data_IF_054825703376
#
_entry.id   IF_054825703376
#
_cell.length_a   1.000
_cell.length_b   1.000
_cell.length_c   1.000
_cell.angle_alpha   90.00
_cell.angle_beta   90.00
_cell.angle_gamma   90.00
#
_symmetry.space_group_name_H-M   'P 1'
#
loop_
_entity.id
_entity.type
_entity.pdbx_description
1 polymer ?
#
# COMPACT_ATOMS: atom_id res chain seq x y z
N UNK A 1 -0.60 30.18 -28.75
CA UNK A 1 -0.69 29.30 -29.01
C UNK A 1 -1.22 28.51 -28.31
N UNK A 2 -2.05 27.35 -28.04
CA UNK A 2 -3.18 27.44 -27.16
C UNK A 2 -2.08 26.09 -26.18
N UNK A 3 -2.47 26.19 -25.04
CA UNK A 3 -1.53 25.31 -23.92
C UNK A 3 -2.48 23.51 -24.32
N UNK A 4 -3.04 23.54 -25.23
CA UNK A 4 -2.90 21.93 -25.93
C UNK A 4 -1.67 21.81 -27.06
N UNK A 5 -1.52 23.00 -27.69
CA UNK A 5 -0.53 22.61 -28.66
C UNK A 5 0.81 22.63 -27.90
N UNK A 6 1.01 23.71 -27.13
CA UNK A 6 2.51 22.80 -26.50
C UNK A 6 2.11 21.61 -25.50
N UNK A 7 1.33 20.88 -25.32
CA UNK A 7 1.46 19.77 -24.74
C UNK A 7 1.55 18.31 -25.60
N UNK A 8 0.75 18.69 -26.96
CA UNK A 8 1.90 17.98 -28.02
C UNK A 8 3.08 17.99 -28.73
N UNK A 9 3.63 19.41 -28.20
CA UNK A 9 5.19 19.55 -28.06
C UNK A 9 6.03 18.52 -27.37
N UNK A 10 5.27 18.19 -25.61
CA UNK A 10 6.03 17.41 -25.13
C UNK A 10 6.39 15.73 -25.43
N UNK A 11 7.43 15.41 -24.95
CA UNK A 11 7.94 13.54 -24.98
C UNK A 11 6.60 12.81 -24.95
N UNK A 12 6.89 11.84 -25.27
CA UNK A 12 5.77 11.18 -25.15
C UNK A 12 5.17 10.47 -24.03
N UNK A 13 6.24 10.08 -22.97
CA UNK A 13 6.16 9.95 -21.59
C UNK A 13 5.24 11.20 -21.09
N UNK A 14 5.63 12.03 -20.88
CA UNK A 14 4.93 13.28 -20.53
C UNK A 14 3.16 13.43 -20.92
N UNK A 15 3.18 13.33 -22.24
CA UNK A 15 1.88 13.26 -22.57
C UNK A 15 1.11 12.06 -21.86
N UNK A 16 1.33 10.79 -22.13
CA UNK A 16 0.41 9.86 -21.52
C UNK A 16 0.45 9.95 -20.27
N UNK A 17 1.01 10.82 -19.74
CA UNK A 17 0.81 11.51 -18.33
C UNK A 17 0.06 12.35 -17.77
N UNK A 18 -0.19 13.16 -18.96
CA UNK A 18 -1.23 14.58 -19.01
C UNK A 18 -2.38 13.36 -19.42
N UNK A 19 -2.54 12.54 -20.50
CA UNK A 19 -3.49 12.15 -20.72
C UNK A 19 -4.22 11.48 -19.81
N UNK A 20 -3.60 10.86 -19.05
CA UNK A 20 -4.39 10.30 -17.88
C UNK A 20 -5.23 11.06 -16.72
N UNK A 21 -5.08 12.38 -17.08
CA UNK A 21 -5.72 12.95 -16.26
C UNK A 21 -7.58 13.20 -16.97
N UNK A 22 -7.74 13.13 -17.70
CA UNK A 22 -9.18 13.11 -18.91
C UNK A 22 -10.03 12.17 -18.22
N UNK A 23 -11.34 12.44 -18.35
CA UNK A 23 -11.99 11.38 -17.48
C UNK A 23 -13.44 11.64 -18.06
N UNK A 24 -14.93 10.81 -17.65
CA UNK A 24 -15.58 11.13 -18.05
C UNK A 24 -16.40 12.04 -18.05
N UNK A 25 -16.18 13.25 -17.24
CA UNK A 25 -16.13 14.65 -17.28
C UNK A 25 -15.60 15.48 -18.24
N UNK A 26 -14.83 15.08 -18.37
CA UNK A 26 -13.46 15.74 -19.73
C UNK A 26 -13.02 15.19 -20.31
N UNK A 27 -13.93 14.46 -21.61
CA UNK A 27 -13.31 13.05 -22.23
C UNK A 27 -11.81 14.08 -23.16
N UNK A 28 -10.94 13.27 -23.39
CA UNK A 28 -9.50 13.96 -24.12
C UNK A 28 -9.96 14.03 -25.80
N UNK A 29 -11.04 13.61 -26.39
CA UNK A 29 -11.10 13.68 -27.88
C UNK A 29 -11.74 14.63 -27.79
N UNK A 30 -12.91 15.52 -26.74
CA UNK A 30 -13.61 16.72 -26.71
C UNK A 30 -12.46 17.79 -26.30
N UNK A 31 -11.86 17.47 -24.88
CA UNK A 31 -10.35 18.39 -24.93
C UNK A 31 -9.66 18.91 -25.87
N UNK A 32 -9.02 17.81 -27.18
CA UNK A 32 -8.47 18.48 -28.05
C UNK A 32 -9.13 18.79 -28.93
N UNK A 33 -10.21 18.26 -29.32
CA UNK A 33 -10.98 19.33 -30.47
C UNK A 33 -11.64 20.86 -30.51
N UNK A 34 -11.88 20.79 -29.25
CA UNK A 34 -12.12 22.01 -28.38
C UNK A 34 -11.19 23.00 -27.94
N UNK A 35 -10.33 22.63 -27.64
CA UNK A 35 -9.33 23.53 -27.29
C UNK A 35 -9.22 24.73 -26.73
N UNK A 36 -9.51 25.51 -27.87
CA UNK A 36 -9.19 26.41 -28.24
C UNK A 36 -10.17 27.82 -27.84
N UNK A 37 -11.38 26.62 -28.00
CA UNK A 37 -12.73 27.69 -27.49
C UNK A 37 -12.87 27.44 -25.54
N UNK A 38 -12.63 25.95 -25.48
CA UNK A 38 -12.20 25.65 -23.98
C UNK A 38 -11.21 26.44 -22.87
N UNK A 39 -9.94 26.69 -23.69
CA UNK A 39 -8.83 27.54 -22.93
C UNK A 39 -9.51 29.29 -22.97
N UNK A 40 -10.09 29.92 -23.67
CA UNK A 40 -11.10 31.06 -24.05
C UNK A 40 -11.82 31.37 -22.56
N UNK A 41 -12.46 30.03 -22.14
CA UNK A 41 -13.28 30.59 -21.44
C UNK A 41 -12.87 30.56 -19.73
N UNK A 42 -13.11 31.42 -18.88
CA UNK A 42 -13.02 31.57 -17.82
C UNK A 42 -12.98 30.53 -16.63
N UNK A 43 -12.86 29.40 -16.53
CA UNK A 43 -13.59 28.53 -15.50
C UNK A 43 -13.34 29.15 -14.27
N UNK A 44 -11.82 29.52 -13.89
CA UNK A 44 -11.84 29.88 -12.49
C UNK A 44 -13.13 30.51 -11.89
N UNK A 45 -13.35 31.55 -12.69
CA UNK A 45 -14.52 32.79 -12.03
C UNK A 45 -15.83 31.80 -12.12
N UNK A 46 -16.15 30.82 -13.13
CA UNK A 46 -17.26 30.08 -12.44
C UNK A 46 -17.12 28.85 -11.34
N UNK A 47 -16.19 28.48 -10.92
CA UNK A 47 -16.05 27.39 -9.95
C UNK A 47 -15.79 27.91 -8.55
N UNK A 48 -15.31 29.51 -8.25
CA UNK A 48 -15.69 30.64 -7.40
C UNK A 48 -16.73 31.22 -7.05
N UNK A 49 -17.67 31.12 -7.87
CA UNK A 49 -19.17 32.39 -8.01
C UNK A 49 -20.25 31.31 -8.41
N UNK A 50 -21.33 30.84 -7.19
CA UNK A 50 -22.28 30.84 -7.98
C UNK A 50 -23.19 31.68 -8.59
N UNK A 51 -23.14 31.26 -9.69
CA UNK A 51 -23.80 32.51 -10.48
C UNK A 51 -24.83 31.23 -11.98
N UNK A 52 -26.14 32.04 -12.21
CA UNK A 52 -26.85 31.53 -12.87
C UNK A 52 -26.25 31.11 -14.18
N UNK A 53 -24.85 32.29 -14.70
CA UNK A 53 -24.11 32.04 -15.83
C UNK A 53 -23.39 30.92 -16.03
N UNK A 54 -23.41 29.80 -15.21
CA UNK A 54 -23.16 28.46 -15.46
C UNK A 54 -23.84 27.89 -15.99
N UNK A 55 -25.12 27.89 -16.54
CA UNK A 55 -25.89 26.70 -16.86
C UNK A 55 -25.86 27.80 -18.76
N UNK A 56 -25.70 28.72 -18.82
CA UNK A 56 -25.27 29.73 -20.57
C UNK A 56 -23.92 28.98 -20.82
N UNK A 57 -22.95 28.86 -19.68
CA UNK A 57 -22.14 28.51 -20.44
C UNK A 57 -21.45 27.16 -20.60
N UNK A 58 -22.17 25.67 -19.66
CA UNK A 58 -22.67 24.87 -20.56
C UNK A 58 -23.60 24.56 -21.64
N UNK A 59 -24.52 25.72 -21.95
CA UNK A 59 -25.08 25.36 -22.97
C UNK A 59 -24.34 25.85 -24.18
N UNK A 60 -23.77 27.16 -23.96
CA UNK A 60 -22.52 27.24 -25.29
C UNK A 60 -21.52 26.07 -25.42
N UNK A 61 -21.12 25.49 -24.76
CA UNK A 61 -20.51 24.15 -24.75
C UNK A 61 -20.99 23.11 -25.43
N UNK A 62 -22.55 23.32 -25.20
CA UNK A 62 -23.06 21.70 -25.90
C UNK A 62 -23.40 22.14 -26.67
N UNK A 63 -23.50 23.25 -27.59
CA UNK A 63 -23.31 23.86 -28.84
C UNK A 63 -22.31 23.46 -29.91
N UNK A 64 -20.92 23.60 -29.06
CA UNK A 64 -19.87 23.29 -29.61
C UNK A 64 -19.44 21.86 -30.02
N UNK A 65 -20.01 20.93 -29.07
CA UNK A 65 -19.78 19.50 -28.78
C UNK A 65 -21.35 19.12 -30.53
N UNK A 66 -22.15 19.86 -30.21
CA UNK A 66 -23.24 19.59 -31.72
C UNK A 66 -22.81 20.26 -32.82
N UNK A 67 -22.02 21.21 -32.58
CA UNK A 67 -21.04 21.18 -34.02
C UNK A 67 -20.34 20.28 -34.46
N UNK A 68 -19.43 19.78 -33.66
CA UNK A 68 -18.45 18.79 -33.42
C UNK A 68 -19.12 17.64 -34.30
N UNK A 69 -20.36 17.22 -33.77
CA UNK A 69 -21.28 15.76 -34.00
C UNK A 69 -21.56 15.96 -35.58
N UNK A 70 -22.00 17.24 -35.99
CA UNK A 70 -22.32 17.25 -37.35
C UNK A 70 -21.40 17.11 -38.38
N UNK A 71 -20.16 18.17 -37.67
CA UNK A 71 -18.84 18.13 -38.80
C UNK A 71 -18.32 16.57 -38.74
N UNK A 72 -18.57 15.71 -37.64
CA UNK A 72 -17.85 14.27 -37.73
C UNK A 72 -18.51 13.39 -38.93
N UNK A 73 -18.05 12.90 -39.70
CA UNK A 73 -18.50 11.48 -40.86
C UNK A 73 -17.36 10.39 -40.13
N UNK A 74 -17.04 10.12 -38.50
CA UNK A 74 -16.63 8.76 -38.02
C UNK A 74 -18.18 8.18 -36.85
N UNK A 75 -18.57 7.44 -37.40
CA UNK A 75 -20.08 6.34 -36.67
C UNK A 75 -19.19 6.44 -35.13
N UNK A 76 -18.11 5.98 -34.82
CA UNK A 76 -17.86 5.58 -33.40
C UNK A 76 -17.19 6.82 -32.77
N UNK A 77 -16.98 8.15 -33.50
CA UNK A 77 -16.72 9.37 -32.70
C UNK A 77 -17.96 9.89 -32.63
N UNK A 78 -18.94 10.00 -32.74
CA UNK A 78 -20.32 10.47 -33.36
C UNK A 78 -20.99 10.06 -32.24
N UNK A 79 -20.50 8.61 -31.93
CA UNK A 79 -21.50 8.19 -31.03
C UNK A 79 -21.08 8.45 -29.63
N UNK A 80 -19.76 8.48 -29.30
CA UNK A 80 -18.75 9.34 -28.16
C UNK A 80 -19.24 10.65 -27.73
N UNK A 81 -19.70 11.44 -28.44
CA UNK A 81 -19.69 12.82 -28.66
C UNK A 81 -21.03 12.98 -28.17
N UNK A 82 -22.44 12.11 -28.76
CA UNK A 82 -23.69 12.47 -28.38
C UNK A 82 -24.04 11.51 -26.96
N UNK A 83 -23.30 10.55 -27.05
CA UNK A 83 -23.14 10.14 -24.91
C UNK A 83 -22.42 11.46 -24.19
N UNK A 84 -21.82 11.85 -24.31
CA UNK A 84 -21.09 12.93 -23.61
C UNK A 84 -21.90 14.13 -23.71
N UNK A 85 -22.96 14.55 -24.95
CA UNK A 85 -23.53 16.28 -25.35
C UNK A 85 -24.70 15.42 -24.41
N UNK A 86 -25.35 14.68 -24.16
CA UNK A 86 -26.68 13.99 -23.70
C UNK A 86 -26.19 14.12 -22.08
N UNK A 87 -25.22 13.99 -21.54
CA UNK A 87 -24.43 13.45 -20.25
C UNK A 87 -24.36 14.89 -19.63
N UNK A 88 -24.00 16.34 -20.53
CA UNK A 88 -23.92 17.69 -20.23
C UNK A 88 -25.16 18.53 -20.34
N UNK A 89 -25.98 17.92 -21.10
CA UNK A 89 -27.11 18.62 -21.37
C UNK A 89 -28.78 17.99 -20.25
N UNK A 90 -28.42 16.98 -19.89
CA UNK A 90 -29.19 16.36 -18.66
C UNK A 90 -29.91 17.16 -17.95
N UNK A 91 -31.16 17.41 -17.73
CA UNK A 91 -31.47 18.22 -16.18
C UNK A 91 -30.99 17.92 -15.19
N UNK A 92 -30.64 16.60 -15.22
CA UNK A 92 -30.46 16.24 -13.47
C UNK A 92 -28.49 16.34 -13.72
N UNK A 93 -27.54 17.03 -14.51
CA UNK A 93 -26.58 17.09 -14.95
C UNK A 93 -26.00 17.99 -13.62
N UNK A 94 -24.50 17.30 -12.78
CA UNK A 94 -23.76 18.26 -11.79
C UNK A 94 -23.00 19.13 -12.89
N UNK A 95 -23.72 20.77 -13.01
CA UNK A 95 -23.16 21.44 -14.45
C UNK A 95 -21.79 22.01 -12.95
N UNK A 96 -21.82 22.42 -11.98
CA UNK A 96 -20.38 22.51 -11.10
C UNK A 96 -19.64 21.37 -11.29
N UNK A 97 -19.88 20.58 -11.06
CA UNK A 97 -18.92 19.46 -11.19
C UNK A 97 -18.28 19.07 -12.36
N UNK A 98 -18.82 19.53 -13.32
CA UNK A 98 -18.34 19.54 -15.02
C UNK A 98 -17.49 20.60 -15.17
N UNK A 99 -17.98 22.14 -14.85
CA UNK A 99 -17.11 23.22 -14.69
C UNK A 99 -16.06 23.24 -14.13
N UNK A 100 -16.02 22.40 -13.01
CA UNK A 100 -15.04 22.78 -11.83
C UNK A 100 -13.98 20.88 -12.58
N UNK A 101 -14.43 20.25 -13.13
CA UNK A 101 -13.39 19.00 -13.41
C UNK A 101 -12.46 19.69 -14.72
N UNK A 102 -13.56 20.85 -15.74
CA UNK A 102 -12.56 21.14 -16.59
C UNK A 102 -11.33 22.44 -16.09
N UNK A 103 -11.82 22.85 -15.52
CA UNK A 103 -10.62 24.08 -14.48
C UNK A 103 -9.54 23.11 -13.70
N UNK A 104 -9.91 22.36 -12.91
CA UNK A 104 -8.81 21.36 -12.58
C UNK A 104 -8.13 20.85 -13.79
N UNK A 105 -8.34 19.96 -14.65
CA UNK A 105 -7.82 19.47 -16.21
C UNK A 105 -6.50 20.98 -16.38
N UNK A 106 -7.40 22.02 -16.59
CA UNK A 106 -6.57 23.43 -17.17
C UNK A 106 -6.08 23.55 -16.30
N UNK A 107 -5.81 23.83 -15.16
CA UNK A 107 -4.70 24.09 -13.57
C UNK A 107 -3.70 23.46 -14.13
N UNK A 108 -3.92 21.99 -14.04
CA UNK A 108 -3.36 20.54 -13.96
C UNK A 108 -2.29 21.19 -15.27
N UNK A 109 -2.71 21.21 -16.44
CA UNK A 109 -1.70 21.40 -17.73
C UNK A 109 -1.12 22.57 -17.65
N UNK A 110 -1.32 23.40 -17.24
CA UNK A 110 -0.73 25.19 -17.19
C UNK A 110 0.46 24.58 -16.12
N UNK A 111 0.43 24.35 -15.12
CA UNK A 111 1.39 23.70 -13.85
C UNK A 111 2.10 23.17 -14.36
N UNK A 112 1.65 21.48 -15.19
CA UNK A 112 2.22 20.76 -15.60
C UNK A 112 3.08 21.56 -16.40
N UNK A 113 3.01 22.08 -17.58
CA UNK A 113 4.08 23.07 -18.48
C UNK A 113 4.73 23.81 -17.66
N UNK A 114 4.42 24.30 -16.41
CA UNK A 114 5.11 25.31 -15.64
C UNK A 114 6.76 24.43 -15.24
N UNK A 115 5.98 23.37 -14.72
CA UNK A 115 7.14 22.61 -13.85
C UNK A 115 8.29 21.88 -14.41
N UNK A 116 8.06 21.52 -16.01
CA UNK A 116 8.87 20.92 -16.82
C UNK A 116 10.16 22.08 -17.23
N UNK A 117 9.25 23.70 -17.16
CA UNK A 117 10.16 24.36 -18.02
C UNK A 117 10.83 25.50 -16.91
N UNK A 118 10.56 25.03 -15.63
CA UNK A 118 11.59 25.65 -14.49
C UNK A 118 11.77 24.37 -13.36
N UNK A 119 12.75 25.09 -12.49
CA UNK A 119 13.85 23.93 -11.48
C UNK A 119 12.54 23.76 -10.55
N UNK A 120 12.43 22.67 -9.46
CA UNK A 120 11.47 22.58 -9.20
C UNK A 120 10.66 23.58 -7.77
N UNK A 121 9.65 24.17 -7.98
CA UNK A 121 8.94 24.93 -6.33
C UNK A 121 7.70 24.42 -6.16
N UNK A 122 7.45 24.27 -4.85
CA UNK A 122 6.75 23.13 -4.33
C UNK A 122 5.14 23.66 -4.10
N UNK A 123 4.63 22.48 -4.36
CA UNK A 123 2.93 22.59 -4.38
C UNK A 123 2.82 21.11 -4.27
N UNK A 124 2.38 21.00 -2.62
CA UNK A 124 1.80 19.39 -2.87
C UNK A 124 0.98 18.83 -3.76
N UNK A 125 0.41 18.86 -4.61
CA UNK A 125 -0.16 17.98 -5.47
C UNK A 125 0.71 17.67 -6.54
N UNK A 126 1.56 18.24 -6.74
CA UNK A 126 3.15 17.77 -7.69
C UNK A 126 3.82 16.78 -6.89
N UNK A 127 3.62 16.46 -5.81
CA UNK A 127 4.55 15.28 -5.03
C UNK A 127 3.60 14.54 -4.54
N UNK A 128 2.54 14.32 -4.73
CA UNK A 128 1.65 13.15 -4.89
C UNK A 128 2.13 12.08 -6.31
N UNK A 129 2.22 12.46 -7.45
CA UNK A 129 2.19 11.72 -8.39
C UNK A 129 3.94 11.33 -8.31
N UNK A 130 4.77 11.92 -8.15
CA UNK A 130 5.83 11.50 -8.11
C UNK A 130 6.54 10.89 -7.05
N UNK A 131 5.83 10.94 -5.98
CA UNK A 131 5.73 9.96 -4.52
C UNK A 131 4.72 8.10 -5.38
N UNK A 132 4.04 8.67 -5.72
CA UNK A 132 2.86 6.71 -6.35
C UNK A 132 4.69 6.60 -7.29
N UNK A 133 4.84 6.80 -8.07
CA UNK A 133 5.55 6.91 -9.13
C UNK A 133 6.74 5.83 -8.80
N UNK A 134 7.44 6.48 -7.42
CA UNK A 134 8.75 5.95 -7.01
C UNK A 134 8.38 4.65 -5.97
N UNK A 135 7.67 4.91 -5.47
CA UNK A 135 6.31 3.99 -4.37
C UNK A 135 6.25 2.64 -5.57
N UNK A 136 6.00 2.78 -6.75
CA UNK A 136 5.85 1.65 -7.95
C UNK A 136 7.11 0.94 -7.91
N UNK A 137 8.25 2.10 -8.68
CA UNK A 137 9.61 2.03 -9.20
C UNK A 137 10.38 0.82 -7.78
N UNK A 138 9.92 1.21 -6.73
CA UNK A 138 10.95 0.34 -5.49
C UNK A 138 10.18 -0.83 -5.04
N UNK A 139 8.89 -1.20 -4.92
CA UNK A 139 8.13 -2.43 -5.29
C UNK A 139 8.83 -3.07 -6.76
N UNK A 140 8.86 -2.75 -7.87
CA UNK A 140 9.63 -3.59 -8.91
C UNK A 140 10.99 -4.04 -8.48
N UNK A 141 11.75 -2.95 -7.70
CA UNK A 141 13.06 -3.38 -7.83
C UNK A 141 12.95 -4.12 -6.56
N UNK A 142 12.28 -4.01 -5.88
CA UNK A 142 12.05 -5.15 -4.24
C UNK A 142 11.78 -6.47 -4.72
N UNK A 143 10.96 -6.82 -5.94
CA UNK A 143 10.71 -7.49 -6.33
C UNK A 143 11.47 -8.67 -6.64
N UNK A 144 12.04 -7.63 -7.81
CA UNK A 144 13.36 -8.36 -8.45
C UNK A 144 14.59 -8.93 -7.46
N UNK A 145 14.81 -8.22 -6.57
CA UNK A 145 15.80 -8.70 -6.12
C UNK A 145 15.05 -9.64 -4.51
N UNK A 146 14.23 -9.78 -4.71
CA UNK A 146 13.67 -10.84 -4.15
C UNK A 146 13.89 -12.43 -4.71
N UNK A 147 13.10 -12.19 -6.13
CA UNK A 147 13.79 -13.06 -6.94
C UNK A 147 15.14 -13.61 -7.01
N UNK A 148 15.91 -12.79 -7.20
CA UNK A 148 17.43 -13.13 -7.38
C UNK A 148 17.81 -13.92 -6.03
N UNK A 149 17.70 -13.10 -4.77
CA UNK A 149 17.60 -13.62 -3.51
C UNK A 149 17.33 -15.06 -3.32
N UNK A 150 16.29 -15.45 -3.99
CA UNK A 150 15.28 -16.79 -4.01
C UNK A 150 16.59 -17.62 -4.82
N UNK A 151 17.15 -17.12 -6.26
CA UNK A 151 17.65 -18.11 -7.03
C UNK A 151 18.96 -18.85 -6.47
N UNK A 152 19.71 -17.47 -5.64
CA UNK A 152 20.86 -17.31 -5.06
C UNK A 152 20.39 -18.53 -3.50
N UNK A 153 19.39 -18.29 -2.62
CA UNK A 153 19.18 -19.61 -1.98
C UNK A 153 18.90 -20.91 -2.59
N UNK A 154 18.39 -21.27 -3.80
CA UNK A 154 18.20 -22.51 -4.58
C UNK A 154 19.86 -22.99 -4.85
N UNK A 155 20.91 -22.08 -4.99
CA UNK A 155 22.03 -22.33 -5.86
C UNK A 155 23.23 -23.14 -4.29
N UNK A 156 23.00 -22.19 -3.19
CA UNK A 156 23.60 -22.32 -1.67
C UNK A 156 23.18 -23.79 -1.11
N UNK A 157 21.69 -23.97 -1.57
CA UNK A 157 20.98 -25.86 -1.02
C UNK A 157 21.72 -26.84 -2.10
N UNK A 158 21.18 -26.36 -3.41
CA UNK A 158 22.24 -27.71 -4.22
C UNK A 158 23.88 -27.23 -4.00
N UNK A 159 24.45 -26.52 -4.06
CA UNK A 159 25.83 -26.39 -3.29
C UNK A 159 26.01 -27.24 -2.35
N UNK A 160 25.46 -26.98 -1.45
CA UNK A 160 25.31 -27.88 0.54
C UNK A 160 25.07 -29.53 0.18
N UNK A 161 24.28 -29.20 -1.02
CA UNK A 161 24.11 -31.00 -0.79
C UNK A 161 25.05 -31.64 -1.80
N UNK A 162 26.14 -30.75 -2.60
CA UNK A 162 27.32 -31.16 -3.13
C UNK A 162 28.13 -31.52 -2.38
N UNK A 163 28.32 -30.23 -0.81
CA UNK A 163 29.43 -30.69 -0.31
C UNK A 163 29.04 -31.50 0.87
N UNK A 164 27.95 -32.29 0.98
CA UNK A 164 27.81 -33.34 2.01
C UNK A 164 28.00 -34.28 1.41
N UNK A 165 27.48 -34.54 0.35
CA UNK A 165 28.57 -35.64 -0.60
C UNK A 165 29.32 -35.86 -0.38
N UNK A 166 30.21 -34.77 -1.13
CA UNK A 166 31.47 -34.96 -1.51
C UNK A 166 31.98 -35.05 0.50
N UNK A 167 31.61 -34.88 1.63
CA UNK A 167 32.04 -35.47 2.58
C UNK A 167 31.92 -36.59 3.18
N UNK A 168 30.48 -37.12 3.05
CA UNK A 168 30.44 -38.55 2.96
C UNK A 168 31.36 -39.46 2.40
N UNK A 169 31.89 -38.96 1.09
CA UNK A 169 32.63 -39.89 0.27
C UNK A 169 33.86 -39.68 0.68
N UNK A 170 34.47 -38.57 1.82
CA UNK A 170 36.07 -38.80 2.49
C UNK A 170 35.65 -39.51 3.42
N UNK A 171 34.52 -39.50 3.97
CA UNK A 171 34.49 -40.42 5.07
C UNK A 171 34.19 -42.07 5.37
N UNK A 172 34.00 -42.48 3.92
CA UNK A 172 33.64 -44.04 3.28
C UNK A 172 35.05 -44.07 2.94
N UNK A 173 35.81 -43.22 2.32
CA UNK A 173 37.43 -43.62 2.32
C UNK A 173 38.17 -43.86 3.42
N UNK A 174 38.03 -42.82 4.29
CA UNK A 174 38.64 -43.15 5.43
C UNK A 174 38.07 -45.13 5.83
N UNK A 175 37.07 -45.04 5.80
CA UNK A 175 36.44 -46.26 6.22
C UNK A 175 37.06 -47.71 5.33
N UNK A 176 37.06 -47.49 4.18
CA UNK A 176 37.76 -48.76 2.93
C UNK A 176 39.24 -48.97 3.20
N UNK A 177 40.37 -48.27 3.92
CA UNK A 177 41.60 -48.17 4.29
C UNK A 177 41.90 -49.34 5.30
N UNK A 178 40.84 -49.88 5.74
CA UNK A 178 41.11 -50.88 6.75
C UNK A 178 41.20 -52.03 5.98
N UNK A 179 40.67 -52.01 4.89
CA UNK A 179 40.52 -53.26 4.08
C UNK A 179 41.25 -53.39 2.58
N UNK A 180 42.29 -52.77 2.22
CA UNK A 180 43.07 -52.24 1.06
C UNK A 180 44.56 -52.55 1.23
N UNK A 181 45.58 -53.26 0.62
CA UNK A 181 47.16 -53.16 0.31
C UNK A 181 47.16 -52.44 -0.44
N UNK A 182 46.79 -51.18 -0.46
CA UNK A 182 47.43 -50.33 -1.77
C UNK A 182 48.65 -49.15 -0.87
N UNK A 183 49.50 -48.85 -1.90
CA UNK A 183 50.72 -48.20 -1.53
C UNK A 183 50.38 -46.80 -0.44
N UNK A 184 50.78 -46.10 0.28
CA UNK A 184 50.26 -45.52 1.28
C UNK A 184 50.48 -44.24 0.37
N UNK A 185 51.20 -43.98 -0.28
CA UNK A 185 51.92 -42.57 -0.59
C UNK A 185 50.86 -41.83 -1.88
N UNK A 186 50.17 -43.35 -2.32
CA UNK A 186 49.17 -42.73 -3.59
C UNK A 186 47.37 -42.58 -2.91
N UNK A 187 47.37 -43.27 -2.34
CA UNK A 187 46.01 -43.05 -1.28
C UNK A 187 46.10 -41.77 -0.57
N UNK A 188 47.23 -40.96 -0.26
CA UNK A 188 47.66 -39.98 0.64
C UNK A 188 47.50 -38.47 -0.34
N UNK A 189 48.13 -38.69 -1.79
CA UNK A 189 47.55 -37.55 -2.73
C UNK A 189 46.37 -37.68 -3.07
N UNK A 190 45.43 -38.95 -3.22
CA UNK A 190 43.90 -38.93 -3.39
C UNK A 190 42.86 -37.81 -2.53
N UNK A 191 43.41 -38.20 -0.78
CA UNK A 191 42.85 -37.77 -0.23
C UNK A 191 43.16 -36.23 0.01
N UNK A 192 44.36 -35.71 -0.21
CA UNK A 192 44.65 -34.54 0.02
C UNK A 192 43.55 -33.93 -1.23
N UNK A 193 43.19 -34.22 -2.78
CA UNK A 193 42.82 -33.66 -3.78
C UNK A 193 41.01 -33.55 -3.23
N UNK A 194 40.75 -34.58 -2.33
CA UNK A 194 39.42 -34.85 -1.84
C UNK A 194 39.15 -33.47 -1.12
N UNK A 195 40.02 -33.43 0.25
CA UNK A 195 39.74 -32.42 0.90
C UNK A 195 40.09 -31.09 0.51
N UNK A 196 40.76 -30.52 -0.54
CA UNK A 196 40.85 -29.08 -1.13
C UNK A 196 39.62 -29.35 -1.78
N UNK A 197 38.69 -30.09 -2.59
CA UNK A 197 37.83 -30.33 -3.13
C UNK A 197 36.70 -30.06 -2.42
N UNK A 198 36.73 -30.10 -0.87
CA UNK A 198 35.67 -29.74 0.20
C UNK A 198 36.18 -28.99 1.07
N UNK A 199 37.26 -28.38 0.67
CA UNK A 199 37.30 -27.34 1.70
C UNK A 199 37.08 -25.67 0.35
N UNK A 200 37.12 -25.85 -0.82
CA UNK A 200 36.76 -25.28 -1.85
C UNK A 200 35.07 -25.13 -1.78
N UNK A 201 34.49 -26.29 -1.56
CA UNK A 201 32.77 -26.13 -1.35
C UNK A 201 32.84 -25.46 -0.53
N UNK A 202 33.37 -25.57 0.75
CA UNK A 202 33.25 -25.05 2.35
C UNK A 202 33.07 -23.39 1.60
N UNK A 203 34.38 -22.50 1.34
CA UNK A 203 34.35 -21.57 1.05
C UNK A 203 33.56 -20.87 0.33
N UNK A 204 32.97 -21.84 -0.78
CA UNK A 204 32.23 -21.15 -1.82
C UNK A 204 31.24 -21.08 -1.08
N UNK A 205 30.32 -22.15 0.07
CA UNK A 205 29.24 -22.49 0.46
C UNK A 205 29.22 -20.72 1.37
N UNK A 206 30.49 -20.35 2.09
CA UNK A 206 30.30 -19.18 3.61
C UNK A 206 30.14 -18.39 2.21
N UNK A 207 31.19 -18.22 1.45
CA UNK A 207 30.65 -16.48 0.31
C UNK A 207 29.35 -16.08 -0.11
N UNK A 208 28.74 -17.34 -0.45
CA UNK A 208 27.54 -17.67 -0.81
C UNK A 208 26.42 -17.02 -0.15
N UNK A 209 26.15 -17.54 1.39
CA UNK A 209 25.81 -17.45 2.67
C UNK A 209 25.48 -16.16 2.71
N UNK A 210 27.37 -15.35 2.94
CA UNK A 210 27.43 -13.93 3.81
C UNK A 210 26.95 -13.02 2.34
N UNK A 211 26.78 -13.29 1.47
CA UNK A 211 26.10 -12.57 0.08
C UNK A 211 24.38 -12.67 0.12
N UNK A 212 24.24 -13.48 0.29
CA UNK A 212 22.42 -14.04 0.58
C UNK A 212 21.79 -13.15 1.87
N UNK A 213 22.70 -13.31 3.10
CA UNK A 213 22.40 -12.19 4.20
C UNK A 213 22.68 -10.57 3.93
N UNK A 214 23.42 -10.43 2.79
CA UNK A 214 23.98 -8.97 2.58
C UNK A 214 22.40 -8.27 1.84
N UNK A 215 22.33 -9.38 0.72
CA UNK A 215 20.59 -8.98 -0.26
C UNK A 215 19.86 -8.89 0.93
N UNK A 216 19.78 -10.03 1.74
CA UNK A 216 18.53 -9.60 2.54
C UNK A 216 18.71 -8.28 3.18
N UNK A 217 19.62 -8.02 3.68
CA UNK A 217 19.61 -6.54 4.74
C UNK A 217 19.53 -5.65 3.43
N UNK A 218 19.70 -5.66 2.41
CA UNK A 218 19.49 -4.48 1.45
C UNK A 218 18.58 -4.62 0.71
N UNK A 219 17.44 -5.61 0.86
CA UNK A 219 16.15 -5.77 0.63
C UNK A 219 15.56 -4.66 2.19
N UNK A 220 15.30 -5.70 3.11
CA UNK A 220 15.45 -5.12 4.40
C UNK A 220 14.80 -3.17 4.75
N UNK A 221 16.57 -2.85 3.88
CA UNK A 221 16.84 -1.29 3.91
C UNK A 221 15.99 -0.53 2.97
N UNK A 222 15.57 -0.85 1.74
CA UNK A 222 14.72 -0.65 0.67
C UNK A 222 13.24 -0.82 1.42
N UNK A 223 12.49 -2.08 1.44
CA UNK A 223 11.19 -2.10 2.15
C UNK A 223 11.32 -0.80 3.36
N UNK A 224 11.95 -0.44 4.61
CA UNK A 224 12.04 0.55 5.48
C UNK A 224 11.96 1.81 4.90
N UNK A 225 12.49 2.29 3.67
CA UNK A 225 12.22 3.52 3.01
C UNK A 225 11.36 3.44 2.41
N UNK A 226 10.41 2.31 1.46
CA UNK A 226 9.40 2.31 1.08
C UNK A 226 8.44 2.18 2.03
N UNK A 227 8.11 1.87 3.20
CA UNK A 227 7.30 1.78 4.29
C UNK A 227 6.80 3.45 4.69
N UNK A 228 8.28 3.99 5.52
CA UNK A 228 7.94 5.70 5.64
C UNK A 228 7.67 5.94 4.07
N UNK A 229 7.99 6.03 3.08
CA UNK A 229 7.12 6.83 2.53
C UNK A 229 5.60 6.42 1.96
N UNK A 230 5.36 5.77 2.12
CA UNK A 230 4.01 5.10 1.47
C UNK A 230 3.02 5.37 3.22
N UNK A 231 3.46 5.10 4.77
CA UNK A 231 2.80 6.31 5.86
C UNK A 231 2.32 7.25 5.48
N UNK A 232 3.22 8.21 4.73
CA UNK A 232 3.58 9.22 5.31
C UNK A 232 2.19 9.97 3.82
N UNK A 233 2.16 8.99 2.52
CA UNK A 233 1.25 9.42 1.92
C UNK A 233 -0.47 9.04 2.63
N UNK A 234 -0.40 7.81 3.41
CA UNK A 234 -1.46 7.27 4.04
C UNK A 234 -2.12 8.46 4.93
N UNK A 235 -0.51 9.18 5.59
CA UNK A 235 -1.20 10.39 6.44
C UNK A 235 -1.77 11.50 6.13
N UNK A 236 -1.21 11.58 5.01
CA UNK A 236 -1.93 12.67 3.69
C UNK A 236 -3.09 12.17 3.41
N UNK A 237 -3.15 11.06 2.99
CA UNK A 237 -4.99 10.69 3.11
C UNK A 237 -6.06 10.56 3.77
N UNK A 238 -5.35 10.35 5.17
CA UNK A 238 -6.55 10.41 6.23
C UNK A 238 -6.70 11.90 6.72
N UNK A 239 -5.67 13.47 6.28
CA UNK A 239 -6.18 14.30 6.50
C UNK A 239 -7.27 15.01 5.80
N UNK A 240 -6.89 14.18 4.19
CA UNK A 240 -7.71 14.86 2.73
C UNK A 240 -9.25 14.24 3.64
N UNK A 241 -9.57 12.80 4.09
CA UNK A 241 -10.48 12.27 4.81
C UNK A 241 -11.00 13.02 5.90
N UNK A 242 -10.16 13.36 6.67
CA UNK A 242 -10.75 14.17 7.43
C UNK A 242 -11.62 15.46 6.91
N UNK A 243 -11.26 16.30 6.10
CA UNK A 243 -11.27 17.37 5.24
C UNK A 243 -12.84 16.80 4.36
N UNK A 244 -12.96 15.75 4.00
CA UNK A 244 -13.82 15.58 2.80
C UNK A 244 -13.04 15.98 1.46
N UNK A 245 -12.24 15.60 1.24
CA UNK A 245 -11.47 16.26 0.03
C UNK A 245 -10.79 14.92 -0.36
N UNK A 246 -11.04 13.87 -0.07
CA UNK A 246 -10.42 12.56 -0.06
C UNK A 246 -10.94 12.27 -1.63
N UNK A 247 -10.08 11.48 -2.55
CA UNK A 247 -9.76 11.10 -4.29
C UNK A 247 -10.22 9.67 -4.15
N UNK A 248 -11.43 9.18 -4.34
CA UNK A 248 -11.14 7.38 -5.03
C UNK A 248 -9.53 6.82 -5.32
N UNK A 249 -9.69 7.81 -5.96
CA UNK A 249 -8.03 7.05 -6.80
C UNK A 249 -7.23 6.97 -5.94
N UNK A 250 -6.41 8.01 -5.16
CA UNK A 250 -5.66 7.60 -4.64
C UNK A 250 -5.54 6.90 -3.16
N UNK A 251 -7.10 6.50 -2.80
CA UNK A 251 -7.19 5.16 -2.13
C UNK A 251 -6.84 4.10 -2.50
N UNK A 252 -7.53 4.21 -4.03
CA UNK A 252 -7.13 2.89 -4.66
C UNK A 252 -5.91 2.46 -5.16
N UNK A 253 -4.38 3.59 -5.46
CA UNK A 253 -3.63 3.69 -5.63
C UNK A 253 -2.65 3.31 -4.13
N UNK A 254 -2.99 3.68 -2.87
CA UNK A 254 -2.53 3.37 -1.82
C UNK A 254 -2.99 2.28 -1.12
N UNK A 255 -3.95 1.27 -1.45
CA UNK A 255 -4.31 -0.04 -1.30
C UNK A 255 -3.27 -1.07 -2.55
N UNK A 256 -3.25 -0.94 -3.81
CA UNK A 256 -2.44 -1.53 -4.82
C UNK A 256 -1.27 -1.36 -4.16
N UNK A 257 -0.76 -0.52 -3.89
CA UNK A 257 0.45 -0.23 -3.08
C UNK A 257 1.02 -1.11 -1.93
N UNK A 258 0.03 -0.76 -0.64
CA UNK A 258 0.08 -1.62 0.33
C UNK A 258 0.20 -3.28 0.10
N UNK A 259 -0.79 -3.64 -1.01
CA UNK A 259 -0.99 -4.63 -1.31
C UNK A 259 0.62 -5.28 -1.95
N UNK A 260 0.55 -4.64 -2.59
CA UNK A 260 2.68 -5.39 -3.28
C UNK A 260 3.36 -5.23 -2.18
N UNK A 261 3.48 -4.29 -1.55
CA UNK A 261 4.63 -4.39 -0.43
C UNK A 261 4.35 -5.94 0.63
N UNK A 262 3.17 -6.16 0.80
CA UNK A 262 2.58 -6.77 1.84
C UNK A 262 2.81 -8.48 1.27
N UNK A 263 2.42 -8.26 -0.20
CA UNK A 263 3.14 -9.13 -0.90
C UNK A 263 4.42 -9.54 -0.82
N UNK A 264 5.21 -8.34 -1.14
CA UNK A 264 6.80 -8.78 -1.32
C UNK A 264 7.36 -9.27 0.23
N UNK A 265 6.90 -8.69 1.39
CA UNK A 265 7.10 -9.23 3.08
C UNK A 265 6.88 -10.59 2.93
N UNK A 266 5.28 -10.94 2.50
CA UNK A 266 5.41 -12.10 2.61
C UNK A 266 6.09 -13.26 2.35
N UNK A 267 6.67 -12.79 0.91
CA UNK A 267 7.48 -13.82 0.07
C UNK A 267 9.10 -13.45 1.03
N UNK A 268 8.98 -12.74 1.04
CA UNK A 268 10.44 -12.62 2.36
C UNK A 268 10.44 -13.49 3.55
N UNK A 269 9.45 -13.48 4.23
CA UNK A 269 8.99 -14.15 5.53
C UNK A 269 9.05 -15.56 5.25
N UNK A 270 8.47 -15.85 4.04
CA UNK A 270 8.36 -17.62 3.23
C UNK A 270 9.80 -17.88 3.13
N UNK A 271 11.04 -17.52 2.09
CA UNK A 271 11.83 -17.46 1.99
C UNK A 271 13.04 -17.46 3.47
N UNK A 272 12.54 -16.76 4.35
CA UNK A 272 13.17 -16.95 5.47
C UNK A 272 13.27 -18.41 6.79
N UNK A 273 11.60 -18.75 7.02
CA UNK A 273 11.84 -19.83 6.96
C UNK A 273 11.95 -20.68 6.37
N UNK A 274 12.44 -20.68 4.82
CA UNK A 274 13.13 -22.13 4.54
C UNK A 274 14.80 -22.07 4.62
N UNK A 275 14.78 -20.77 4.92
CA UNK A 275 16.78 -20.94 5.60
C UNK A 275 16.16 -21.51 6.93
N UNK A 276 15.89 -21.01 7.90
CA UNK A 276 15.66 -21.47 9.66
C UNK A 276 15.27 -23.31 9.08
N UNK A 277 14.94 -23.70 7.89
CA UNK A 277 14.77 -24.99 7.97
C UNK A 277 16.32 -25.77 7.28
N UNK A 278 17.07 -24.89 6.87
CA UNK A 278 18.34 -25.27 6.07
C UNK A 278 19.28 -24.98 7.24
N UNK A 279 19.59 -23.87 7.72
CA UNK A 279 20.31 -23.91 9.30
C UNK A 279 20.07 -24.98 10.38
N UNK A 280 18.92 -25.09 10.78
CA UNK A 280 18.79 -25.97 11.70
C UNK A 280 18.93 -27.28 11.77
N UNK A 281 19.20 -27.95 10.62
CA UNK A 281 19.77 -29.10 10.65
C UNK A 281 21.33 -29.57 10.69
N UNK A 282 22.26 -28.22 10.68
CA UNK A 282 23.64 -27.89 10.82
C UNK A 282 23.82 -27.55 11.67
N UNK A 283 24.64 -28.14 12.74
CA UNK A 283 24.93 -28.71 14.37
C UNK A 283 26.52 -27.89 13.76
N UNK A 284 27.27 -27.19 13.60
CA UNK A 284 28.35 -26.65 13.55
C UNK A 284 28.53 -25.02 14.71
N UNK A 285 29.59 -25.02 14.96
CA UNK A 285 29.97 -23.69 15.34
C UNK A 285 30.21 -22.73 15.07
N UNK A 286 30.62 -22.82 13.47
CA UNK A 286 30.79 -21.42 12.33
C UNK A 286 29.40 -21.55 11.87
N UNK A 287 28.12 -22.02 11.86
CA UNK A 287 27.06 -21.57 11.51
C UNK A 287 26.26 -20.73 12.87
N UNK A 288 27.23 -20.85 14.01
CA UNK A 288 26.38 -19.74 14.79
C UNK A 288 26.31 -18.53 14.56
N UNK A 289 27.36 -17.47 13.89
CA UNK A 289 27.33 -16.34 13.82
C UNK A 289 26.57 -16.08 12.42
N UNK A 290 26.02 -17.02 11.48
CA UNK A 290 25.25 -17.22 10.00
C UNK A 290 23.64 -17.15 10.94
N UNK A 291 23.15 -17.87 11.87
CA UNK A 291 22.07 -17.80 12.82
C UNK A 291 21.94 -16.89 13.32
N UNK A 292 22.61 -16.40 14.11
CA UNK A 292 22.33 -15.12 14.81
C UNK A 292 21.82 -13.77 13.74
N UNK A 293 22.48 -13.51 12.63
CA UNK A 293 22.31 -12.86 11.26
C UNK A 293 20.57 -12.93 11.02
N UNK A 294 20.44 -13.96 10.43
CA UNK A 294 19.04 -14.73 10.24
C UNK A 294 17.83 -14.19 11.40
N UNK A 295 18.73 -14.63 12.51
CA UNK A 295 17.28 -14.46 13.23
C UNK A 295 17.62 -12.75 13.93
N UNK A 296 18.10 -12.19 13.56
CA UNK A 296 18.16 -10.42 13.41
C UNK A 296 17.89 -10.05 12.16
N UNK A 297 17.62 -10.46 11.01
CA UNK A 297 17.06 -10.20 10.19
C UNK A 297 15.35 -10.60 9.95
N UNK A 298 15.20 -11.70 10.43
CA UNK A 298 13.67 -12.03 10.64
C UNK A 298 12.85 -11.36 11.84
N UNK A 299 13.87 -10.66 12.63
CA UNK A 299 12.95 -9.84 14.00
C UNK A 299 12.68 -8.37 12.83
N UNK A 300 13.34 -7.53 12.13
CA UNK A 300 13.14 -6.76 11.41
C UNK A 300 11.97 -6.86 10.32
N UNK A 301 12.62 -8.15 9.57
CA UNK A 301 11.32 -8.36 8.74
C UNK A 301 10.14 -8.35 9.32
N UNK A 302 9.63 -8.80 9.94
CA UNK A 302 8.21 -9.02 11.27
C UNK A 302 8.15 -7.86 12.04
N UNK A 303 9.00 -7.33 12.18
CA UNK A 303 8.79 -5.55 12.52
C UNK A 303 8.52 -4.87 11.34
N UNK A 304 8.53 -5.07 10.13
CA UNK A 304 8.16 -4.22 9.33
C UNK A 304 6.63 -4.59 9.11
N UNK A 305 6.56 -5.93 8.88
CA UNK A 305 5.84 -6.38 8.42
C UNK A 305 4.46 -6.11 9.47
N UNK A 306 4.55 -6.28 10.90
CA UNK A 306 3.83 -5.89 11.54
C UNK A 306 3.41 -4.11 11.44
N UNK A 307 3.90 -3.06 11.49
CA UNK A 307 3.97 -2.21 11.26
C UNK A 307 3.16 -1.70 9.94
N UNK A 308 3.47 -2.41 9.04
CA UNK A 308 2.67 -2.49 7.93
C UNK A 308 1.21 -2.43 7.82
N UNK A 309 0.77 -3.67 8.75
CA UNK A 309 -0.22 -4.18 8.83
C UNK A 309 -1.40 -3.26 9.88
N UNK A 310 -0.21 -2.44 11.06
CA UNK A 310 -0.91 -1.39 12.01
C UNK A 310 -1.05 -0.20 11.47
N UNK A 311 -0.63 0.48 10.42
CA UNK A 311 -1.02 1.25 9.67
C UNK A 311 -2.01 1.54 8.43
N UNK A 312 -1.89 0.19 7.85
CA UNK A 312 -2.94 -0.40 6.65
C UNK A 312 -4.30 -0.14 7.36
N UNK A 313 -4.45 -0.45 8.65
CA UNK A 313 -5.81 -0.71 9.35
C UNK A 313 -6.60 0.72 9.50
N UNK A 314 -7.65 0.92 8.47
CA UNK A 314 -7.97 2.33 8.50
C UNK A 314 -9.34 2.45 8.58
N UNK A 315 -10.08 3.32 9.29
CA UNK A 315 -11.30 3.64 8.96
C UNK A 315 -11.83 4.34 7.87
N UNK A 316 -12.44 3.33 6.62
CA UNK A 316 -12.72 4.10 5.69
C UNK A 316 -14.03 4.99 5.60
N UNK A 317 -14.95 4.30 6.57
CA UNK A 317 -16.27 5.21 6.71
C UNK A 317 -16.21 5.72 7.99
N UNK A 318 -15.56 6.81 8.49
CA UNK A 318 -16.14 7.17 9.54
C UNK A 318 -17.22 7.66 9.91
N UNK A 319 -17.79 7.13 11.19
CA UNK A 319 -19.18 7.38 11.95
C UNK A 319 -19.22 9.11 11.78
N UNK A 320 -20.36 9.45 12.00
CA UNK A 320 -20.65 10.93 12.15
C UNK A 320 -20.34 11.22 13.24
N UNK A 321 -19.92 12.41 13.53
CA UNK A 321 -19.02 13.03 14.83
C UNK A 321 -19.61 13.21 15.86
N UNK A 322 -20.72 13.52 15.53
CA UNK A 322 -22.07 13.77 16.63
C UNK A 322 -23.22 12.19 16.59
N UNK A 323 -22.53 12.01 17.63
CA UNK A 323 -23.55 10.59 18.59
C UNK A 323 -24.59 10.63 19.53
N UNK A 324 -25.42 10.49 18.46
CA UNK A 324 -26.67 9.95 19.96
C UNK A 324 -26.71 9.03 20.98
N UNK A 325 -27.04 9.12 21.97
CA UNK A 325 -27.51 7.50 22.87
C UNK A 325 -28.77 7.08 22.23
N UNK A 326 -28.30 5.47 23.15
CA UNK A 326 -29.60 4.58 21.89
C UNK A 326 -30.19 5.08 20.34
N UNK A 327 -28.73 5.84 19.72
CA UNK A 327 -29.35 5.96 18.04
C UNK A 327 -28.01 4.91 17.15
N UNK A 328 -28.69 4.44 16.23
CA UNK A 328 -28.23 3.58 15.61
C UNK A 328 -26.85 4.11 14.74
N UNK A 329 -25.95 4.23 14.61
CA UNK A 329 -24.41 4.78 13.73
C UNK A 329 -23.86 3.41 13.44
N UNK A 330 -22.78 4.11 11.83
CA UNK A 330 -22.52 3.17 11.47
C UNK A 330 -20.82 3.41 11.30
N UNK A 331 -20.01 2.72 10.97
CA UNK A 331 -18.06 2.92 10.60
C UNK A 331 -17.66 1.92 9.69
N UNK A 332 -17.06 1.98 8.87
CA UNK A 332 -16.66 0.71 8.36
C UNK A 332 -14.88 0.90 8.12
N UNK A 333 -14.07 -0.15 8.34
CA UNK A 333 -12.69 -0.48 9.26
C UNK A 333 -12.52 -1.23 8.26
N UNK A 334 -11.14 -0.98 6.98
CA UNK A 334 -10.74 -1.61 6.19
C UNK A 334 -9.22 -2.09 6.49
N UNK A 335 -8.90 -3.13 5.90
CA UNK A 335 -7.28 -3.45 5.73
C UNK A 335 -6.71 -3.81 4.62
N UNK A 336 -5.93 -2.08 4.05
CA UNK A 336 -5.18 -2.24 2.82
C UNK A 336 -4.60 -3.40 2.04
N UNK A 337 -3.93 -3.82 2.85
CA UNK A 337 -2.82 -4.97 3.10
C UNK A 337 -3.56 -6.04 2.86
N UNK A 338 -4.78 -6.16 3.51
CA UNK A 338 -5.52 -7.45 3.76
C UNK A 338 -5.59 -8.50 2.65
N UNK A 339 -5.76 -8.53 1.30
CA UNK A 339 -5.94 -9.22 0.46
C UNK A 339 -4.84 -10.40 -0.03
N UNK A 340 -3.73 -9.40 0.26
CA UNK A 340 -2.51 -10.35 -0.30
C UNK A 340 -1.79 -11.50 1.15
N UNK A 341 -2.59 -10.81 2.52
CA UNK A 341 -2.19 -11.49 4.03
C UNK A 341 -3.13 -12.85 3.65
N UNK A 342 -2.59 -14.14 3.27
CA UNK A 342 -3.58 -15.40 3.53
C UNK A 342 -4.43 -15.03 5.07
N UNK A 343 -4.02 -13.93 5.79
CA UNK A 343 -5.39 -13.68 6.93
C UNK A 343 -6.56 -13.80 6.12
N UNK A 344 -7.17 -13.84 5.76
CA UNK A 344 -8.47 -13.98 4.83
C UNK A 344 -8.81 -15.69 5.44
N UNK A 345 -7.55 -16.48 5.47
CA UNK A 345 -8.02 -18.08 6.04
C UNK A 345 -8.74 -18.11 7.41
N UNK A 346 -8.05 -16.90 8.40
CA UNK A 346 -8.54 -16.86 10.05
C UNK A 346 -9.78 -15.57 10.14
N UNK A 347 -10.89 -15.80 10.39
CA UNK A 347 -11.81 -15.30 10.76
C UNK A 347 -10.98 -14.32 11.52
N UNK A 348 -11.19 -12.72 11.13
CA UNK A 348 -10.18 -11.50 11.86
C UNK A 348 -11.88 -11.26 12.83
N UNK A 349 -12.14 -11.10 13.88
CA UNK A 349 -13.02 -10.11 14.65
C UNK A 349 -12.40 -8.88 15.17
N UNK A 350 -13.04 -7.88 14.70
CA UNK A 350 -12.68 -6.60 14.91
C UNK A 350 -13.49 -6.79 16.05
N UNK A 351 -13.20 -5.42 17.10
CA UNK A 351 -13.90 -4.93 18.58
C UNK A 351 -13.79 -3.20 18.20
N UNK A 352 -15.25 -2.71 18.36
CA UNK A 352 -14.61 -1.34 18.97
C UNK A 352 -15.23 -1.36 20.00
N UNK A 353 -14.52 -0.02 20.86
CA UNK A 353 -14.77 0.51 22.06
C UNK A 353 -14.84 2.20 22.15
N UNK A 354 -15.43 2.57 23.06
CA UNK A 354 -15.14 4.14 22.95
C UNK A 354 -14.20 4.74 24.30
N UNK A 355 -13.24 5.33 23.90
CA UNK A 355 -12.51 6.31 24.79
C UNK A 355 -12.39 7.50 25.28
N UNK A 356 -12.21 8.28 25.96
CA UNK A 356 -11.96 9.14 26.51
C UNK A 356 -10.94 10.09 26.02
N UNK A 357 -9.92 11.53 25.95
CA UNK A 357 -8.82 11.72 25.59
C UNK A 357 -7.67 11.36 26.21
N UNK A 358 -8.26 11.16 28.31
CA UNK A 358 -6.56 10.51 28.65
C UNK A 358 -6.38 8.91 28.26
N UNK A 359 -7.49 8.68 27.81
CA UNK A 359 -7.50 7.21 27.48
C UNK A 359 -6.97 7.23 25.94
N UNK A 360 -6.82 7.75 25.24
CA UNK A 360 -6.47 7.93 23.75
C UNK A 360 -4.29 8.48 24.09
N UNK A 361 -4.54 9.24 24.66
CA UNK A 361 -3.53 9.67 25.32
C UNK A 361 -2.07 8.23 25.93
N UNK A 362 -3.07 7.59 26.81
CA UNK A 362 -2.42 6.70 27.70
C UNK A 362 -2.38 5.70 26.19
N UNK A 363 -3.53 5.39 25.80
CA UNK A 363 -3.32 4.32 24.28
C UNK A 363 -2.03 4.54 23.37
N UNK A 364 -1.77 5.91 22.92
CA UNK A 364 -0.30 6.30 22.30
C UNK A 364 0.50 6.46 22.80
N UNK A 365 1.32 6.14 24.29
CA UNK A 365 2.05 6.23 25.26
C UNK A 365 2.81 5.13 25.25
N UNK A 366 1.84 4.41 26.33
CA UNK A 366 1.63 3.37 27.03
C UNK A 366 0.83 1.69 26.40
N UNK A 367 1.12 0.85 26.04
CA UNK A 367 -0.15 0.21 25.17
C UNK A 367 -0.65 -1.08 26.32
N UNK A 368 1.11 -1.19 26.93
CA UNK A 368 0.73 -1.94 27.88
C UNK A 368 -0.09 -1.73 29.41
N UNK A 369 0.27 -0.20 30.03
CA UNK A 369 -0.99 -0.06 30.63
C UNK A 369 -1.94 0.43 30.42
N UNK A 370 -2.26 0.44 29.37
CA UNK A 370 -3.99 0.59 28.89
C UNK A 370 -4.71 -0.77 28.85
N UNK A 371 -5.50 -0.59 30.24
CA UNK A 371 -6.68 -1.50 30.51
C UNK A 371 -8.03 -1.27 29.83
N UNK A 372 -8.30 -2.21 28.53
CA UNK A 372 -9.31 -2.56 27.85
C UNK A 372 -10.99 -2.48 28.85
N UNK A 373 -10.81 -3.29 29.91
CA UNK A 373 -11.87 -3.01 30.65
C UNK A 373 -12.46 -1.98 31.19
N UNK A 374 -11.71 -0.73 31.36
CA UNK A 374 -11.70 0.69 31.98
C UNK A 374 -12.34 1.67 30.66
N UNK A 375 -12.53 1.43 29.83
CA UNK A 375 -13.37 2.14 29.06
C UNK A 375 -14.80 3.03 29.15
N UNK A 376 -14.64 4.34 29.12
CA UNK A 376 -15.37 5.44 29.54
C UNK A 376 -16.98 5.19 29.09
N UNK A 377 -17.28 3.89 28.49
CA UNK A 377 -19.19 4.17 27.86
C UNK A 377 -18.76 2.65 27.56
N UNK A 378 -20.22 1.94 26.81
CA UNK A 378 -20.27 0.98 26.60
C UNK A 378 -21.25 1.11 25.12
N UNK A 379 -20.60 0.48 24.27
CA UNK A 379 -21.24 0.30 22.94
C UNK A 379 -21.97 -1.28 22.67
N UNK A 380 -23.30 -1.30 22.11
CA UNK A 380 -23.82 -2.31 21.47
C UNK A 380 -23.43 -2.68 20.39
N UNK A 381 -23.59 -4.31 20.00
CA UNK A 381 -23.06 -5.05 18.97
C UNK A 381 -21.39 -4.07 18.39
N UNK A 382 -21.03 -4.07 19.25
CA UNK A 382 -19.66 -3.69 19.31
C UNK A 382 -18.45 -4.40 18.50
N UNK A 383 -18.69 -5.58 18.50
CA UNK A 383 -18.10 -6.50 17.60
C UNK A 383 -18.46 -7.00 16.14
N UNK A 384 -17.61 -6.99 14.74
CA UNK A 384 -17.96 -7.77 13.62
C UNK A 384 -16.99 -8.32 12.62
N UNK A 385 -17.15 -9.50 12.35
CA UNK A 385 -15.81 -10.38 11.18
C UNK A 385 -15.35 -9.64 10.22
N UNK A 386 -14.53 -9.16 9.68
CA UNK A 386 -13.32 -8.88 8.39
C UNK A 386 -14.11 -9.92 7.85
N UNK A 387 -14.80 -9.53 6.32
CA UNK A 387 -14.95 -9.94 5.28
C UNK A 387 -14.07 -9.22 4.25
N UNK A 388 -13.97 -10.65 3.60
CA UNK A 388 -13.57 -10.40 2.15
C UNK A 388 -14.52 -10.23 1.02
N UNK A 389 -14.71 -9.05 -0.01
CA UNK A 389 -15.14 -8.97 -0.62
C UNK A 389 -13.80 -9.20 -2.02
N UNK A 390 -14.53 -10.73 -3.24
CA UNK A 390 -13.78 -10.95 -3.88
C UNK A 390 -13.86 -10.09 -5.33
N UNK A 391 -14.88 -9.17 -5.27
CA UNK A 391 -15.18 -8.17 -6.62
C UNK A 391 -14.25 -7.19 -6.63
N UNK A 392 -14.25 -6.65 -4.87
CA UNK A 392 -13.39 -5.08 -5.35
C UNK A 392 -11.74 -5.58 -4.30
N UNK A 393 -11.21 -6.80 -4.55
CA UNK A 393 -10.13 -7.13 -3.53
C UNK A 393 -10.07 -6.41 -2.30
N UNK A 394 -11.29 -6.27 -1.34
CA UNK A 394 -10.80 -5.60 0.05
C UNK A 394 -11.51 -6.50 1.13
N UNK A 395 -11.02 -6.56 2.28
CA UNK A 395 -10.86 -6.85 3.40
C UNK A 395 -11.65 -6.11 4.15
N UNK A 396 -12.86 -6.19 4.91
CA UNK A 396 -13.31 -5.04 5.51
C UNK A 396 -14.68 -5.30 6.83
N UNK A 397 -14.73 -4.98 7.71
CA UNK A 397 -15.37 -5.01 8.82
C UNK A 397 -16.63 -3.84 8.76
N UNK A 398 -18.00 -3.90 8.59
CA UNK A 398 -19.09 -3.23 8.16
C UNK A 398 -19.80 -3.45 9.66
N UNK A 399 -19.92 -2.32 10.34
CA UNK A 399 -20.17 -1.89 11.52
C UNK A 399 -21.98 -1.34 10.92
N UNK A 400 -22.59 -1.77 10.91
CA UNK A 400 -23.82 -1.43 10.46
C UNK A 400 -25.15 -0.70 11.91
N UNK A 401 -25.15 -1.77 12.57
CA UNK A 401 -25.76 -1.25 13.77
C UNK A 401 -25.19 -1.09 15.24
N UNK A 402 -24.21 -0.28 15.30
CA UNK A 402 -23.41 0.56 16.10
C UNK A 402 -24.32 1.46 17.46
N UNK A 403 -24.89 1.27 18.28
CA UNK A 403 -25.17 1.50 19.65
C UNK A 403 -24.78 2.29 20.73
N UNK A 404 -24.57 3.61 20.87
CA UNK A 404 -24.14 4.38 22.23
C UNK A 404 -25.19 3.51 23.13
N UNK A 405 -24.65 3.47 24.50
CA UNK A 405 -25.93 2.80 25.58
C UNK A 405 -25.24 3.60 26.37
N UNK A 406 -23.77 3.56 27.10
CA UNK A 406 -23.70 4.12 28.22
C UNK A 406 -22.38 5.18 27.97
N UNK A 407 -22.15 6.09 28.45
CA UNK A 407 -20.97 7.14 28.33
C UNK A 407 -21.02 7.56 29.88
N UNK A 408 -19.71 7.66 30.72
CA UNK A 408 -19.48 8.09 31.65
C UNK A 408 -18.48 9.61 31.35
N UNK A 409 -18.84 10.71 32.18
CA UNK A 409 -18.45 12.09 32.22
C UNK A 409 -18.00 12.58 33.13
N UNK A 410 -17.16 13.82 33.00
CA UNK A 410 -16.73 14.44 34.25
C UNK A 410 -17.85 15.31 34.38
N UNK A 411 -18.27 14.57 36.39
CA UNK A 411 -19.66 15.70 36.40
C UNK A 411 -19.44 17.14 37.00
N UNK A 412 -19.90 17.70 35.85
CA UNK A 412 -20.43 19.13 36.36
C UNK A 412 -21.26 19.80 35.60
N UNK A 413 -22.91 19.47 36.01
CA UNK A 413 -24.12 19.85 35.96
C UNK A 413 -24.47 20.36 34.15
N UNK A 414 -24.48 19.30 33.26
CA UNK A 414 -25.01 19.02 31.80
C UNK A 414 -26.16 18.34 32.02
N UNK A 415 -27.39 19.00 31.53
CA UNK A 415 -28.59 18.25 31.41
C UNK A 415 -28.40 17.03 30.09
N UNK A 416 -28.88 15.88 30.12
CA UNK A 416 -28.80 14.67 29.11
C UNK A 416 -29.02 14.95 28.05
N UNK A 417 -29.30 15.87 27.66
CA UNK A 417 -29.66 16.64 26.25
C UNK A 417 -28.92 17.51 25.45
N UNK A 418 -27.93 18.09 25.90
CA UNK A 418 -26.98 18.84 25.25
C UNK A 418 -25.88 18.20 25.10
N UNK A 419 -25.36 18.68 23.42
CA UNK A 419 -23.74 18.57 23.03
C UNK A 419 -22.96 19.18 23.99
N UNK A 420 -21.98 18.36 24.08
CA UNK A 420 -20.96 18.82 25.57
C UNK A 420 -19.41 18.80 24.87
N UNK A 421 -18.97 19.73 25.19
CA UNK A 421 -17.42 20.00 24.22
C UNK A 421 -16.78 18.81 24.83
N UNK A 422 -17.00 17.72 25.66
CA UNK A 422 -16.12 16.38 25.52
C UNK A 422 -15.84 15.50 24.49
N UNK A 423 -14.74 15.97 24.38
CA UNK A 423 -14.47 14.31 23.15
C UNK A 423 -14.20 13.18 23.32
N UNK A 424 -14.65 12.36 22.52
CA UNK A 424 -14.52 11.23 22.11
C UNK A 424 -14.04 10.22 21.60
N UNK A 425 -13.29 9.38 21.32
CA UNK A 425 -13.14 8.92 20.03
C UNK A 425 -13.57 7.22 20.26
N UNK A 426 -13.64 6.46 19.13
CA UNK A 426 -13.88 5.03 18.73
C UNK A 426 -12.94 4.70 18.63
N UNK A 427 -12.46 3.83 19.34
CA UNK A 427 -10.97 2.63 19.19
C UNK A 427 -11.69 1.09 18.74
N UNK A 428 -10.86 0.91 17.46
CA UNK A 428 -11.62 -0.08 16.39
C UNK A 428 -10.02 -1.07 17.20
N UNK A 429 -10.16 -2.78 17.04
CA UNK A 429 -9.21 -3.41 17.95
C UNK A 429 -9.38 -4.48 16.88
N UNK A 430 -7.96 -4.91 16.83
CA UNK A 430 -8.22 -6.56 16.06
C UNK A 430 -6.68 -7.41 16.50
N UNK A 431 -7.15 -8.95 16.73
CA UNK A 431 -5.91 -9.32 16.82
C UNK A 431 -5.68 -10.38 15.79
N UNK A 432 -4.45 -10.24 15.19
CA UNK A 432 -3.81 -11.28 13.80
C UNK A 432 -2.70 -12.29 14.57
N UNK A 433 -2.92 -13.21 13.99
CA UNK A 433 -1.94 -14.91 13.91
C UNK A 433 -1.22 -14.86 12.96
N UNK A 434 0.37 -13.99 13.26
CA UNK A 434 0.91 -14.28 11.61
C UNK A 434 1.99 -15.73 11.45
N UNK A 435 1.95 -16.25 12.57
CA UNK A 435 2.37 -17.69 12.99
C UNK A 435 2.19 -18.32 14.27
N UNK A 436 2.51 -19.62 14.32
CA UNK A 436 1.65 -20.49 15.47
C UNK A 436 1.95 -19.74 17.01
N UNK A 437 3.04 -18.57 17.01
CA UNK A 437 3.62 -17.63 18.52
C UNK A 437 3.49 -16.27 17.92
N UNK A 438 3.57 -16.13 17.29
CA UNK A 438 3.14 -14.27 16.69
C UNK A 438 1.69 -13.94 16.78
N UNK A 439 1.47 -13.20 17.68
CA UNK A 439 0.15 -12.39 17.87
C UNK A 439 0.33 -11.29 18.45
N UNK A 440 -0.04 -10.33 17.91
CA UNK A 440 0.01 -8.94 18.26
C UNK A 440 -1.50 -8.40 17.94
N UNK A 441 -2.11 -6.96 18.66
CA UNK A 441 -3.17 -6.26 18.05
C UNK A 441 -2.77 -5.58 17.87
N UNK A 442 -4.23 -4.80 16.76
CA UNK A 442 -4.04 -3.31 15.87
C UNK A 442 -5.01 -2.58 16.34
N UNK A 443 -4.55 -1.32 15.97
CA UNK A 443 -5.82 -0.39 16.61
C UNK A 443 -5.77 0.38 14.86
#
# INVERSE_FOLDING_TARGET
MSVWSRILSLPEDQQRQLFSIYNHNLPIEIRMQLADWIEQQNWQYFVENDTMMKCELIQRFGIEIQNLIEMSNDVAYRYKLVNYWNMITNSNADIHAIIKNINDCLIYEKEFIRCTNQEPVPFNQVNLFENFQKLNQMNVVIKNSIGETETLFKNIKSLKETFNIKQLEISNFDSHKFNNNNNPNDNNVIKMRFMETVNSLHLQYQTHMNDLINRYRDIIGKLQEMSLLLFNELDIWKQQQKSKLDSSETYLQLKSLSEKMASNLGNLLQQLKFIDTLVSNDSTQEDAMIIAQFIEIKKHTTLLFKNLISETFIVKNQPKQVIKKETKFNATVTMLAGSELNVHMNSLVVRVQIINEEQAKLWNSDHEKFHLNSCCGEIVNNTTVMEYNSATNTLSANFINLRLKSIKRAEKKASIDKVVDEKFALLFLTEIFLESDIKFVIS
#
